data_IF_514792665077
#
_entry.id   IF_514792665077
#
_cell.length_a   1.000
_cell.length_b   1.000
_cell.length_c   1.000
_cell.angle_alpha   90.00
_cell.angle_beta   90.00
_cell.angle_gamma   90.00
#
_symmetry.space_group_name_H-M   'P 1'
#
loop_
_entity.id
_entity.type
_entity.pdbx_description
1 polymer ?
#
# COMPACT_ATOMS: atom_id res chain seq x y z
N UNK A 1 29.22 -11.07 30.76
CA UNK A 1 28.35 -9.66 31.28
C UNK A 1 27.32 -9.91 29.62
N UNK A 2 26.33 -9.73 30.55
CA UNK A 2 25.21 -10.00 29.42
C UNK A 2 24.99 -8.43 28.38
N UNK A 3 25.39 -8.15 27.08
CA UNK A 3 25.21 -7.51 26.15
C UNK A 3 23.92 -6.37 26.61
N UNK A 4 24.60 -4.64 26.50
CA UNK A 4 23.58 -4.15 26.65
C UNK A 4 22.12 -3.74 26.19
N UNK A 5 20.59 -3.97 26.11
CA UNK A 5 20.22 -3.80 25.32
C UNK A 5 19.80 -2.45 24.41
N UNK A 6 20.04 -2.54 22.89
CA UNK A 6 20.06 -1.12 22.21
C UNK A 6 18.59 -0.94 22.11
N UNK A 7 18.13 0.33 22.08
CA UNK A 7 17.27 1.16 21.84
C UNK A 7 17.93 2.32 20.63
N UNK A 8 16.37 2.99 20.31
CA UNK A 8 16.81 4.52 19.96
C UNK A 8 17.42 4.50 18.25
N UNK A 9 17.85 3.18 17.90
CA UNK A 9 18.79 3.14 16.49
C UNK A 9 18.25 3.33 15.60
N UNK A 10 16.69 4.18 15.27
CA UNK A 10 16.14 4.16 14.03
C UNK A 10 16.46 3.40 12.92
N UNK A 11 15.88 3.67 11.79
CA UNK A 11 16.31 2.95 10.50
C UNK A 11 17.41 2.79 10.15
N UNK A 12 18.01 1.54 9.43
CA UNK A 12 19.03 1.15 8.63
C UNK A 12 19.31 2.56 7.93
N UNK A 13 20.52 3.57 7.69
CA UNK A 13 21.11 4.38 6.91
C UNK A 13 20.28 3.96 5.41
N UNK A 14 20.07 4.27 4.51
CA UNK A 14 19.36 4.01 3.40
C UNK A 14 20.57 3.71 1.93
N UNK A 15 21.64 4.16 2.28
CA UNK A 15 23.12 4.54 1.41
C UNK A 15 23.53 2.86 1.67
N UNK A 16 23.30 2.25 2.77
CA UNK A 16 24.22 0.61 2.67
C UNK A 16 23.55 0.17 1.55
N UNK A 17 22.39 0.18 1.21
CA UNK A 17 21.57 -0.27 0.65
C UNK A 17 21.75 0.04 -1.25
N UNK A 18 22.08 0.94 -1.62
CA UNK A 18 22.41 1.00 -2.97
C UNK A 18 23.21 0.47 -3.66
N UNK A 19 22.69 0.62 -4.90
CA UNK A 19 23.32 -0.31 -5.99
C UNK A 19 24.74 0.45 -5.96
N UNK A 20 25.65 0.39 -6.37
CA UNK A 20 26.71 0.86 -7.01
C UNK A 20 27.18 2.15 -7.80
N UNK A 21 26.19 1.57 -8.73
CA UNK A 21 25.89 2.65 -9.95
C UNK A 21 24.97 3.99 -9.69
N UNK A 22 24.26 3.61 -8.54
CA UNK A 22 23.15 4.41 -7.71
C UNK A 22 23.81 5.21 -6.84
N UNK A 23 24.99 5.13 -5.98
CA UNK A 23 25.68 5.89 -5.40
C UNK A 23 26.44 6.28 -5.95
N UNK A 24 27.17 6.33 -7.17
CA UNK A 24 28.24 6.78 -7.50
C UNK A 24 27.26 7.98 -8.59
N UNK A 25 26.18 8.65 -8.40
CA UNK A 25 25.36 8.86 -9.51
C UNK A 25 24.05 9.50 -8.86
N UNK A 26 24.33 9.59 -7.41
CA UNK A 26 23.39 10.07 -6.56
C UNK A 26 22.83 11.96 -6.72
N UNK A 27 21.92 11.71 -7.08
CA UNK A 27 21.56 13.55 -7.47
C UNK A 27 22.70 13.61 -9.22
N UNK A 28 22.84 13.24 -9.85
CA UNK A 28 23.12 13.73 -10.75
C UNK A 28 22.97 13.15 -12.42
N UNK A 29 21.22 12.48 -11.95
CA UNK A 29 20.73 12.06 -13.20
C UNK A 29 20.26 12.90 -14.39
N UNK A 30 20.70 12.47 -15.64
CA UNK A 30 20.54 13.20 -16.82
C UNK A 30 19.01 13.47 -17.42
N UNK A 31 18.50 12.19 -17.73
CA UNK A 31 17.31 11.75 -18.15
C UNK A 31 16.38 10.11 -17.65
N UNK A 32 15.55 10.07 -17.84
CA UNK A 32 14.66 9.06 -18.18
C UNK A 32 14.20 8.42 -19.01
N UNK A 33 13.65 7.22 -19.57
CA UNK A 33 13.09 7.02 -20.39
C UNK A 33 12.32 5.72 -19.76
N UNK A 34 10.70 5.34 -20.84
CA UNK A 34 10.26 4.21 -21.04
C UNK A 34 10.36 3.24 -21.77
N UNK A 35 11.13 2.25 -21.75
CA UNK A 35 11.12 1.37 -22.99
C UNK A 35 10.55 0.27 -23.41
N UNK A 36 9.74 -0.14 -22.27
CA UNK A 36 8.33 -0.68 -22.37
C UNK A 36 7.63 -1.06 -21.47
N UNK A 37 6.33 -1.40 -21.59
CA UNK A 37 5.64 -1.81 -20.22
C UNK A 37 6.85 -2.39 -18.92
N UNK A 38 6.39 -2.13 -17.79
CA UNK A 38 7.48 -2.48 -16.97
C UNK A 38 8.69 -2.08 -16.84
N UNK A 39 9.03 -2.06 -17.90
CA UNK A 39 10.85 -1.71 -18.00
C UNK A 39 11.28 0.11 -18.37
N UNK A 40 12.30 0.74 -17.86
CA UNK A 40 12.51 2.00 -17.46
C UNK A 40 14.21 2.17 -17.87
N UNK A 41 14.72 3.41 -18.44
CA UNK A 41 16.31 3.15 -18.06
C UNK A 41 16.55 4.85 -17.17
N UNK A 42 17.29 4.91 -16.55
CA UNK A 42 17.73 6.62 -16.49
C UNK A 42 19.76 6.39 -16.76
N UNK A 43 19.47 7.49 -17.02
CA UNK A 43 20.93 7.89 -17.78
C UNK A 43 21.01 9.02 -16.77
N UNK A 44 23.04 8.82 -16.16
CA UNK A 44 23.07 9.59 -15.20
C UNK A 44 24.00 10.87 -16.21
N UNK A 45 24.09 12.13 -15.86
CA UNK A 45 25.14 13.11 -16.63
C UNK A 45 26.40 12.02 -16.56
N UNK A 46 27.15 10.96 -16.35
CA UNK A 46 28.21 10.40 -16.53
C UNK A 46 28.27 9.32 -18.08
N UNK A 47 26.96 9.28 -17.76
CA UNK A 47 26.50 8.21 -19.58
C UNK A 47 26.37 6.86 -18.73
N UNK A 48 26.24 6.55 -17.14
CA UNK A 48 26.18 5.18 -16.76
C UNK A 48 24.93 5.73 -16.91
N UNK A 49 24.21 3.99 -17.22
CA UNK A 49 22.65 3.00 -17.32
C UNK A 49 22.27 2.67 -15.84
N UNK A 50 21.22 3.01 -15.48
CA UNK A 50 20.11 1.79 -14.40
C UNK A 50 18.83 1.88 -15.59
N UNK A 51 18.90 0.64 -15.60
CA UNK A 51 17.37 -0.14 -15.98
C UNK A 51 16.66 -0.52 -14.76
N UNK A 52 15.46 -0.15 -14.72
CA UNK A 52 14.67 -0.84 -14.35
C UNK A 52 13.57 -1.67 -14.53
N UNK A 53 13.15 -2.63 -13.80
CA UNK A 53 11.96 -3.92 -14.37
C UNK A 53 10.99 -3.54 -13.41
N UNK A 54 10.08 -3.40 -13.30
CA UNK A 54 9.33 -3.12 -12.33
C UNK A 54 7.90 -4.16 -12.42
N UNK A 55 7.71 -4.64 -11.29
CA UNK A 55 6.52 -5.92 -11.39
C UNK A 55 5.59 -5.31 -10.06
N UNK A 56 4.20 -5.74 -10.56
CA UNK A 56 3.66 -6.21 -9.79
C UNK A 56 3.61 -7.02 -8.42
N UNK A 57 3.23 -6.66 -7.23
CA UNK A 57 2.99 -7.59 -5.73
C UNK A 57 1.64 -7.42 -5.32
N UNK A 58 1.14 -8.70 -4.83
CA UNK A 58 -0.14 -8.44 -3.79
C UNK A 58 -0.24 -7.49 -2.36
N UNK A 59 1.08 -7.02 -2.64
CA UNK A 59 1.61 -6.08 -1.26
C UNK A 59 1.64 -7.04 -0.11
N UNK A 60 0.50 -7.45 0.34
CA UNK A 60 0.72 -8.59 1.03
C UNK A 60 1.04 -9.96 1.02
N UNK A 61 2.86 -9.96 1.28
CA UNK A 61 3.16 -11.29 0.72
C UNK A 61 3.93 -11.98 2.10
N UNK A 62 4.53 -13.33 1.63
CA UNK A 62 5.19 -14.88 2.17
C UNK A 62 6.38 -14.13 2.33
N UNK A 63 6.79 -14.64 3.26
CA UNK A 63 8.18 -14.21 3.93
C UNK A 63 8.90 -15.20 2.87
N UNK A 64 8.37 -16.15 2.11
CA UNK A 64 9.08 -17.33 0.93
C UNK A 64 9.33 -16.43 -0.67
N UNK A 65 8.28 -15.96 -0.46
CA UNK A 65 8.03 -14.79 -1.63
C UNK A 65 9.22 -13.56 -1.50
N UNK A 66 9.24 -13.26 -0.92
CA UNK A 66 10.10 -12.16 -0.44
C UNK A 66 12.03 -12.54 -0.87
N UNK A 67 11.56 -13.38 0.04
CA UNK A 67 13.30 -14.66 -0.39
C UNK A 67 13.36 -14.85 -1.58
N UNK A 68 12.32 -15.28 -2.34
CA UNK A 68 12.37 -15.46 -3.87
C UNK A 68 12.65 -14.47 -4.96
N UNK A 69 12.15 -13.25 -4.16
CA UNK A 69 12.73 -11.89 -4.56
C UNK A 69 14.22 -11.66 -4.36
N UNK A 70 14.93 -12.16 -3.28
CA UNK A 70 16.14 -11.91 -2.96
C UNK A 70 16.71 -12.81 -4.31
N UNK A 71 16.39 -13.99 -4.23
CA UNK A 71 17.12 -14.74 -4.98
C UNK A 71 17.12 -14.15 -6.67
N UNK A 72 16.30 -13.87 -7.12
CA UNK A 72 16.05 -13.14 -8.53
C UNK A 72 17.09 -12.14 -8.63
N UNK A 73 17.25 -11.23 -7.54
CA UNK A 73 18.29 -10.16 -7.14
C UNK A 73 19.55 -10.17 -7.09
N UNK A 74 19.91 -11.38 -6.71
CA UNK A 74 21.28 -11.64 -6.52
C UNK A 74 21.90 -12.51 -7.99
N UNK A 75 20.78 -12.87 -8.92
CA UNK A 75 20.78 -13.46 -9.55
C UNK A 75 21.30 -12.20 -11.24
N UNK A 76 20.43 -11.12 -10.97
CA UNK A 76 20.08 -10.15 -12.19
C UNK A 76 20.87 -8.91 -11.78
N UNK A 77 20.64 -8.54 -10.25
CA UNK A 77 20.67 -7.42 -9.63
C UNK A 77 21.49 -6.92 -8.70
N UNK A 78 22.81 -7.81 -8.48
CA UNK A 78 24.21 -7.62 -7.55
C UNK A 78 23.41 -7.75 -6.42
N UNK A 79 22.22 -8.17 -6.11
CA UNK A 79 21.45 -8.39 -4.51
C UNK A 79 20.61 -6.95 -4.56
N UNK A 80 20.25 -5.99 -5.45
CA UNK A 80 19.77 -4.88 -5.48
C UNK A 80 18.55 -4.90 -5.92
N UNK A 81 17.28 -4.76 -5.03
CA UNK A 81 15.98 -4.58 -5.57
C UNK A 81 15.01 -3.34 -4.64
N UNK A 82 14.31 -3.11 -4.48
CA UNK A 82 13.62 -1.68 -3.86
C UNK A 82 11.72 -1.93 -4.34
N UNK A 83 10.93 -1.13 -3.48
CA UNK A 83 9.71 -1.29 -3.48
C UNK A 83 9.17 0.14 -3.44
N UNK A 84 8.21 0.01 -4.31
CA UNK A 84 7.73 1.74 -5.25
C UNK A 84 6.49 1.91 -3.91
N UNK A 85 6.38 3.45 -4.00
CA UNK A 85 5.34 3.64 -2.81
C UNK A 85 3.86 3.29 -3.08
N UNK A 86 3.50 2.62 -4.36
CA UNK A 86 2.54 1.73 -4.67
C UNK A 86 2.68 0.11 -4.84
N UNK A 87 3.83 -0.24 -3.63
CA UNK A 87 3.81 -1.78 -3.34
C UNK A 87 4.46 -2.52 -4.49
N UNK A 88 4.66 -1.95 -5.66
CA UNK A 88 5.32 -2.88 -7.28
C UNK A 88 6.79 -2.86 -6.47
N UNK A 89 7.39 -4.17 -6.76
CA UNK A 89 8.64 -4.56 -6.29
C UNK A 89 9.28 -3.50 -8.08
N UNK A 90 11.03 -3.37 -8.00
CA UNK A 90 11.63 -2.69 -8.64
C UNK A 90 12.90 -3.83 -8.78
N UNK A 91 13.02 -4.43 -9.98
CA UNK A 91 14.93 -4.82 -9.78
C UNK A 91 15.67 -3.72 -10.60
N UNK A 92 17.12 -3.71 -9.74
CA UNK A 92 17.78 -2.42 -10.74
C UNK A 92 19.21 -3.49 -10.92
N UNK A 93 19.06 -2.96 -12.59
CA UNK A 93 20.37 -3.83 -13.16
C UNK A 93 20.70 -2.97 -14.41
N UNK A 94 22.22 -3.16 -14.88
CA UNK A 94 23.24 -2.05 -15.53
C UNK A 94 23.46 -2.90 -16.79
N UNK A 95 23.20 -4.11 -16.62
CA UNK A 95 23.29 -4.98 -17.68
C UNK A 95 21.93 -5.24 -18.59
N UNK A 96 21.96 -4.49 -19.89
CA UNK A 96 20.84 -4.35 -20.43
C UNK A 96 20.39 -5.99 -20.88
N UNK A 97 21.05 -6.72 -21.44
CA UNK A 97 21.35 -7.88 -21.69
C UNK A 97 20.77 -9.16 -20.90
N UNK A 98 20.13 -8.54 -19.81
CA UNK A 98 20.18 -9.23 -18.56
C UNK A 98 18.36 -9.56 -18.58
N UNK A 99 17.49 -8.19 -19.11
CA UNK A 99 16.69 -7.65 -19.25
C UNK A 99 15.14 -8.52 -19.19
N UNK A 100 15.18 -9.28 -20.50
CA UNK A 100 14.40 -10.15 -20.62
C UNK A 100 14.17 -11.23 -19.93
N UNK A 101 15.53 -12.10 -19.63
CA UNK A 101 15.39 -13.28 -18.96
C UNK A 101 14.89 -12.98 -17.19
N UNK A 102 15.22 -11.14 -17.02
CA UNK A 102 14.85 -11.06 -15.60
C UNK A 102 13.13 -11.48 -15.76
N UNK A 103 12.31 -11.13 -16.66
CA UNK A 103 11.52 -10.45 -16.60
C UNK A 103 10.78 -11.51 -16.92
N UNK A 104 11.14 -12.73 -17.63
CA UNK A 104 10.22 -14.02 -17.50
C UNK A 104 10.65 -14.70 -16.60
N UNK A 105 11.82 -14.70 -15.67
CA UNK A 105 11.68 -15.33 -14.49
C UNK A 105 10.91 -14.90 -13.27
N UNK A 106 10.76 -13.44 -13.19
CA UNK A 106 9.63 -12.68 -12.28
C UNK A 106 8.43 -13.28 -12.49
N UNK A 107 7.94 -13.10 -14.01
CA UNK A 107 6.51 -13.28 -14.88
C UNK A 107 6.11 -14.97 -14.44
N UNK A 108 7.23 -15.74 -14.34
CA UNK A 108 7.33 -17.43 -14.25
C UNK A 108 6.76 -17.75 -12.50
N UNK A 109 7.38 -16.72 -11.96
CA UNK A 109 7.02 -16.56 -10.68
C UNK A 109 5.23 -16.39 -10.21
N UNK A 110 4.96 -15.62 -11.23
CA UNK A 110 3.23 -14.85 -11.27
C UNK A 110 3.38 -13.39 -10.97
N UNK A 111 4.51 -12.94 -10.88
CA UNK A 111 4.49 -11.60 -10.98
C UNK A 111 4.82 -10.23 -12.25
N UNK A 112 3.60 -10.15 -12.57
CA UNK A 112 3.50 -9.34 -13.63
C UNK A 112 4.53 -8.42 -14.17
N UNK A 113 5.01 -8.31 -15.07
CA UNK A 113 5.87 -7.03 -15.26
C UNK A 113 4.77 -5.70 -16.39
N UNK A 114 4.96 -4.44 -15.56
CA UNK A 114 3.61 -3.50 -16.10
C UNK A 114 4.21 -1.91 -14.82
N UNK A 115 3.15 -1.44 -15.36
CA UNK A 115 2.54 -0.05 -14.40
C UNK A 115 3.16 1.09 -14.49
N UNK A 116 3.88 0.81 -15.59
CA UNK A 116 5.03 2.33 -16.14
C UNK A 116 4.18 3.13 -17.06
N UNK A 117 4.32 4.16 -16.81
CA UNK A 117 3.88 5.50 -18.06
C UNK A 117 2.17 5.63 -18.14
N UNK A 118 1.91 5.95 -18.77
CA UNK A 118 0.09 6.19 -18.87
C UNK A 118 -0.13 4.64 -18.94
N UNK A 119 -0.68 4.28 -18.07
CA UNK A 119 -0.54 3.05 -17.87
C UNK A 119 -1.29 2.74 -16.29
N UNK A 120 -2.33 1.55 -15.68
CA UNK A 120 -2.81 1.29 -14.77
C UNK A 120 -1.62 0.76 -13.92
N UNK A 121 -1.36 1.67 -12.31
CA UNK A 121 -0.25 1.28 -11.75
C UNK A 121 -0.98 0.40 -10.44
N UNK A 122 -0.62 -0.35 -9.70
CA UNK A 122 -0.92 -1.12 -8.09
C UNK A 122 -1.71 -0.14 -7.62
N UNK A 123 -2.95 -0.94 -7.28
CA UNK A 123 -3.51 -0.40 -6.30
C UNK A 123 -2.94 -0.54 -4.84
N UNK A 124 -3.34 1.01 -4.14
CA UNK A 124 -3.43 1.20 -2.86
C UNK A 124 -3.90 1.07 -2.25
N UNK A 125 -3.95 0.11 -0.99
CA UNK A 125 -5.15 -0.46 0.04
C UNK A 125 -4.53 -0.84 1.09
N UNK A 126 -5.19 -1.26 2.45
CA UNK A 126 -4.94 -1.43 3.98
C UNK A 126 -5.42 -2.58 4.41
N UNK A 127 -5.50 -2.95 5.46
CA UNK A 127 -6.04 -4.28 5.85
C UNK A 127 -6.82 -5.29 5.64
N UNK A 128 -8.12 -4.10 5.35
CA UNK A 128 -9.35 -4.87 5.70
C UNK A 128 -9.49 -5.93 6.70
N UNK A 129 -10.18 -7.10 6.20
CA UNK A 129 -10.54 -8.21 7.36
C UNK A 129 -9.42 -8.97 7.69
N UNK A 130 -8.07 -9.21 7.12
CA UNK A 130 -7.13 -9.54 7.64
C UNK A 130 -6.32 -9.01 8.68
N UNK A 131 -7.00 -8.37 9.18
CA UNK A 131 -6.06 -7.30 10.37
C UNK A 131 -6.88 -6.40 11.36
N UNK A 132 -7.53 -5.28 10.55
CA UNK A 132 -8.44 -4.01 10.95
C UNK A 132 -9.96 -4.81 11.67
N UNK A 133 -9.79 -4.06 12.52
CA UNK A 133 -11.24 -4.62 13.21
C UNK A 133 -12.29 -3.24 12.98
N UNK A 134 -12.13 -2.43 12.68
CA UNK A 134 -12.87 -1.42 12.35
C UNK A 134 -13.21 -1.55 10.52
N UNK A 135 -12.68 -1.84 10.01
CA UNK A 135 -13.15 -3.04 8.20
C UNK A 135 -14.34 -2.81 8.14
N UNK A 136 -15.21 -2.31 7.46
CA UNK A 136 -16.68 -1.96 6.26
C UNK A 136 -16.70 -3.36 5.68
N UNK A 137 -15.44 -3.76 4.85
CA UNK A 137 -14.94 -4.93 3.70
C UNK A 137 -13.54 -5.14 3.97
N UNK A 138 -13.31 -6.38 3.42
CA UNK A 138 -12.30 -6.48 3.24
C UNK A 138 -11.46 -5.63 1.77
N UNK A 139 -9.98 -5.92 2.33
CA UNK A 139 -8.92 -4.84 1.40
C UNK A 139 -8.46 -6.16 -0.30
N UNK A 140 -7.86 -6.87 0.44
CA UNK A 140 -7.37 -7.50 -0.75
C UNK A 140 -7.89 -8.37 -1.50
N UNK A 141 -9.31 -8.96 -1.14
CA UNK A 141 -9.96 -9.96 -1.99
C UNK A 141 -10.95 -8.99 -2.92
N UNK A 142 -10.87 -7.73 -3.06
CA UNK A 142 -11.60 -6.56 -3.75
C UNK A 142 -10.33 -5.89 -4.23
N UNK A 143 -9.05 -5.66 -4.12
CA UNK A 143 -7.81 -5.40 -4.59
C UNK A 143 -7.95 -6.25 -5.87
N UNK A 144 -7.44 -7.67 -5.27
CA UNK A 144 -7.82 -8.94 -6.88
C UNK A 144 -8.28 -8.41 -7.38
N UNK A 145 -9.90 -8.77 -7.45
CA UNK A 145 -11.28 -8.38 -8.44
C UNK A 145 -10.84 -7.66 -9.05
N UNK A 146 -10.32 -6.57 -8.40
CA UNK A 146 -10.65 -5.48 -9.63
C UNK A 146 -9.37 -5.20 -10.35
N UNK A 147 -8.21 -5.82 -9.90
CA UNK A 147 -6.83 -5.94 -10.81
C UNK A 147 -7.28 -7.36 -11.24
N UNK A 148 -8.01 -7.83 -11.33
CA UNK A 148 -8.20 -9.08 -12.41
C UNK A 148 -9.14 -8.59 -13.73
N UNK A 149 -10.01 -7.95 -13.24
CA UNK A 149 -10.31 -7.12 -14.62
C UNK A 149 -9.87 -6.00 -14.84
N UNK A 150 -8.97 -4.95 -14.26
CA UNK A 150 -7.79 -4.27 -15.12
C UNK A 150 -6.77 -4.54 -15.32
N UNK A 151 -6.71 -5.76 -15.62
CA UNK A 151 -5.08 -6.34 -15.91
C UNK A 151 -4.44 -5.26 -17.06
N UNK A 152 -5.14 -5.75 -17.56
CA UNK A 152 -4.91 -5.49 -19.39
C UNK A 152 -4.21 -3.91 -19.53
N UNK A 153 -4.67 -3.15 -18.42
CA UNK A 153 -4.43 -1.75 -18.84
C UNK A 153 -3.07 -2.00 -17.50
N UNK A 154 -2.70 -2.58 -17.00
CA UNK A 154 -1.56 -2.60 -16.33
C UNK A 154 -0.41 -3.41 -16.56
N UNK A 155 -0.49 -4.14 -17.68
CA UNK A 155 0.19 -4.94 -18.45
C UNK A 155 0.54 -4.20 -19.34
N UNK A 156 0.10 -3.47 -19.99
CA UNK A 156 0.39 -2.54 -21.15
C UNK A 156 -0.54 -3.03 -22.50
N UNK A 157 -1.43 -3.79 -22.57
CA UNK A 157 -2.52 -4.49 -23.78
C UNK A 157 -3.28 -3.21 -24.01
N UNK A 158 -3.87 -2.44 -22.87
CA UNK A 158 -4.69 -1.13 -23.23
C UNK A 158 -4.11 -0.22 -22.83
N UNK A 159 -4.22 0.82 -23.59
CA UNK A 159 -3.69 2.37 -23.43
C UNK A 159 -4.80 2.98 -22.73
N UNK A 160 -4.47 4.05 -21.92
CA UNK A 160 -5.02 4.73 -21.02
C UNK A 160 -4.68 6.70 -22.07
N UNK A 161 -5.42 7.39 -21.70
CA UNK A 161 -5.15 8.96 -21.87
C UNK A 161 -3.72 9.38 -20.76
N UNK A 162 -3.57 9.21 -19.57
CA UNK A 162 -2.91 9.66 -18.37
C UNK A 162 -2.71 8.53 -17.72
N UNK A 163 -1.82 8.37 -16.60
CA UNK A 163 -1.79 7.61 -15.29
C UNK A 163 -2.70 7.85 -14.65
N UNK A 164 -3.62 6.51 -14.45
CA UNK A 164 -4.85 6.92 -13.20
C UNK A 164 -4.51 5.76 -12.06
N UNK A 165 -4.68 6.25 -10.36
CA UNK A 165 -4.77 6.09 -9.52
C UNK A 165 -5.69 5.76 -8.90
N UNK A 166 -5.96 4.61 -8.94
CA UNK A 166 -7.37 2.94 -8.44
C UNK A 166 -6.51 2.82 -7.05
N UNK A 167 -7.33 3.55 -5.98
CA UNK A 167 -7.16 3.26 -4.39
C UNK A 167 -8.15 2.60 -3.36
N UNK A 168 -7.74 1.45 -2.85
CA UNK A 168 -8.97 1.47 -1.64
C UNK A 168 -8.95 1.49 -0.44
N UNK A 169 -9.53 1.75 -0.03
CA UNK A 169 -9.90 1.86 2.09
C UNK A 169 -11.14 1.05 2.33
N UNK A 170 -10.81 0.20 3.36
CA UNK A 170 -12.01 -0.82 4.21
C UNK A 170 -12.80 0.09 4.91
N UNK A 171 -12.63 1.12 5.33
CA UNK A 171 -13.06 2.22 6.14
C UNK A 171 -12.60 3.56 5.82
N UNK A 172 -13.42 4.58 6.51
CA UNK A 172 -13.36 6.08 6.01
C UNK A 172 -11.84 6.73 6.61
N UNK A 173 -11.32 6.14 7.53
CA UNK A 173 -10.16 5.94 8.34
C UNK A 173 -8.68 6.84 6.77
N UNK A 174 -9.48 5.94 5.80
CA UNK A 174 -8.44 5.71 4.34
C UNK A 174 -7.06 4.95 4.55
N UNK A 175 -6.69 5.34 5.89
CA UNK A 175 -5.23 4.57 5.55
C UNK A 175 -4.27 4.64 4.63
N UNK A 176 -4.14 5.98 3.73
CA UNK A 176 -3.76 5.74 2.67
C UNK A 176 -4.35 6.74 1.62
N UNK A 177 -3.95 6.95 0.39
CA UNK A 177 -3.68 8.15 -0.38
C UNK A 177 -5.29 7.92 -1.11
N UNK A 178 -6.50 7.01 -0.79
CA UNK A 178 -8.12 6.93 -1.52
C UNK A 178 -8.64 7.82 -1.33
N UNK A 179 -8.46 9.27 -0.57
CA UNK A 179 -9.62 10.34 -0.14
C UNK A 179 -8.49 11.53 -1.88
N UNK A 180 -7.83 11.15 -2.39
CA UNK A 180 -6.67 12.11 -3.43
C UNK A 180 -6.25 10.89 -4.66
N UNK A 181 -7.07 9.80 -4.82
CA UNK A 181 -6.77 9.11 -6.12
C UNK A 181 -7.92 9.36 -7.17
N UNK A 182 -7.63 9.57 -8.53
CA UNK A 182 -8.28 9.19 -9.39
C UNK A 182 -9.46 8.48 -9.66
N UNK A 183 -9.48 7.46 -8.77
CA UNK A 183 -11.14 6.87 -8.73
C UNK A 183 -10.73 5.68 -7.14
N UNK A 184 -11.13 6.35 -6.54
CA UNK A 184 -11.55 5.74 -4.95
C UNK A 184 -12.87 4.78 -4.68
N UNK A 185 -12.05 3.23 -4.06
CA UNK A 185 -13.09 2.22 -3.76
C UNK A 185 -12.98 2.82 -2.06
N UNK A 186 -14.32 2.51 -1.57
CA UNK A 186 -14.37 2.95 0.01
C UNK A 186 -15.41 2.01 0.76
N UNK A 187 -15.15 1.29 1.55
CA UNK A 187 -16.03 0.74 2.28
C UNK A 187 -17.11 1.77 3.55
N UNK A 188 -17.96 1.44 3.43
CA UNK A 188 -18.64 2.44 4.29
C UNK A 188 -19.40 1.50 5.25
N UNK A 189 -20.19 1.55 6.31
CA UNK A 189 -21.20 1.16 7.38
C UNK A 189 -22.39 2.12 6.36
N UNK A 190 -23.54 1.24 6.90
CA UNK A 190 -25.07 2.22 6.34
C UNK A 190 -25.82 2.07 7.58
N UNK A 191 -25.53 1.85 8.45
CA UNK A 191 -26.24 1.45 10.25
C UNK A 191 -25.77 2.28 10.90
N UNK A 192 -26.62 2.90 12.36
CA UNK A 192 -25.99 2.92 13.57
C UNK A 192 -25.63 1.77 14.38
N UNK A 193 -24.08 2.40 15.53
CA UNK A 193 -23.37 1.44 16.23
C UNK A 193 -24.72 0.58 17.10
N UNK A 194 -24.35 -0.83 17.34
CA UNK A 194 -25.62 -1.49 18.47
C UNK A 194 -24.50 -1.22 19.78
N UNK A 195 -25.06 -0.51 20.83
CA UNK A 195 -24.77 0.08 21.96
C UNK A 195 -24.29 -1.29 23.06
N UNK A 196 -23.07 -1.56 23.38
CA UNK A 196 -23.34 -2.79 24.26
C UNK A 196 -23.20 -2.46 25.97
N UNK A 197 -24.07 -1.92 26.35
CA UNK A 197 -24.33 -1.22 27.44
C UNK A 197 -23.63 -1.72 28.81
N UNK A 198 -23.60 -2.87 29.25
CA UNK A 198 -23.07 -3.05 29.81
C UNK A 198 -21.67 -3.31 30.16
N UNK A 199 -20.86 -3.31 28.81
CA UNK A 199 -19.32 -3.49 28.86
C UNK A 199 -18.60 -1.72 28.36
N UNK A 200 -20.04 -0.50 27.50
CA UNK A 200 -19.28 0.78 27.47
C UNK A 200 -18.79 1.17 28.76
N UNK A 201 -19.12 1.27 29.98
CA UNK A 201 -18.54 2.28 30.83
C UNK A 201 -17.11 1.06 31.15
N UNK A 202 -17.22 -0.09 31.03
CA UNK A 202 -15.85 -0.77 31.03
C UNK A 202 -14.54 -0.68 30.77
N UNK A 203 -14.81 -0.20 29.45
CA UNK A 203 -14.28 0.08 28.39
C UNK A 203 -13.84 1.58 27.69
N UNK A 204 -14.72 2.47 27.54
CA UNK A 204 -14.62 3.13 27.06
C UNK A 204 -14.79 4.87 28.13
N UNK A 205 -13.84 5.83 27.89
CA UNK A 205 -14.31 6.87 28.33
C UNK A 205 -15.25 7.46 27.93
N UNK A 206 -16.57 8.01 28.54
CA UNK A 206 -17.88 8.79 27.64
C UNK A 206 -17.25 9.91 27.20
N UNK A 207 -16.75 11.25 27.80
CA UNK A 207 -16.61 12.04 27.00
C UNK A 207 -15.52 12.64 25.97
N UNK A 208 -14.64 11.52 25.58
CA UNK A 208 -13.86 11.24 24.54
C UNK A 208 -14.69 10.19 23.40
N UNK A 209 -15.51 9.55 23.48
CA UNK A 209 -16.54 8.67 22.93
C UNK A 209 -17.45 9.97 22.45
N UNK A 210 -18.15 10.59 23.08
CA UNK A 210 -19.37 11.65 22.44
C UNK A 210 -18.17 12.70 21.72
N UNK A 211 -16.85 13.24 22.16
CA UNK A 211 -16.39 14.07 21.23
C UNK A 211 -15.70 13.22 19.64
N UNK A 212 -15.84 12.21 19.92
CA UNK A 212 -15.53 11.48 18.49
C UNK A 212 -16.80 11.75 17.44
N UNK A 213 -17.67 11.68 17.81
CA UNK A 213 -18.73 11.89 17.23
C UNK A 213 -18.97 13.30 15.70
N UNK A 214 -18.89 13.70 14.81
CA UNK A 214 -18.57 14.68 14.10
C UNK A 214 -19.89 15.23 13.69
N UNK A 215 -20.79 14.58 13.61
CA UNK A 215 -21.90 15.46 13.74
C UNK A 215 -22.56 15.52 15.29
N UNK A 216 -22.09 14.85 16.41
CA UNK A 216 -22.75 15.26 17.47
C UNK A 216 -24.27 14.82 17.71
N UNK A 217 -24.30 13.43 16.97
CA UNK A 217 -25.42 12.44 17.29
C UNK A 217 -25.37 11.64 18.72
N UNK A 218 -24.23 11.49 19.24
CA UNK A 218 -23.72 10.97 19.99
C UNK A 218 -23.95 12.05 21.62
N UNK A 219 -24.87 11.64 22.56
CA UNK A 219 -25.11 11.72 24.54
C UNK A 219 -25.20 10.89 24.95
N UNK A 220 -24.47 11.85 26.37
CA UNK A 220 -24.30 10.86 27.72
C UNK A 220 -25.78 10.55 28.05
N UNK A 221 -25.73 9.29 28.56
CA UNK A 221 -26.91 9.11 28.88
C UNK A 221 -26.78 7.48 30.41
N UNK A 222 -28.05 7.64 30.69
CA UNK A 222 -27.93 6.64 32.51
C UNK A 222 -28.86 5.48 31.49
N UNK A 223 -28.65 4.04 31.35
CA UNK A 223 -29.26 3.09 30.88
C UNK A 223 -29.35 2.16 32.16
N UNK A 224 -30.79 1.86 32.44
CA UNK A 224 -30.28 0.52 33.26
C UNK A 224 -29.34 0.79 35.05
N UNK A 225 -29.33 2.19 35.31
CA UNK A 225 -28.69 2.61 36.30
C UNK A 225 -27.32 2.53 36.01
N UNK A 226 -26.90 2.47 34.95
CA UNK A 226 -25.33 2.24 34.45
C UNK A 226 -25.20 3.46 33.60
N UNK A 227 -23.35 4.05 33.73
CA UNK A 227 -23.77 5.05 33.10
C UNK A 227 -22.87 4.84 31.10
N UNK A 228 -23.82 5.39 30.22
CA UNK A 228 -23.75 4.88 29.24
C UNK A 228 -24.00 6.11 28.20
N UNK A 229 -24.10 6.05 26.78
CA UNK A 229 -25.02 7.04 25.66
C UNK A 229 -26.39 6.61 25.02
N UNK A 230 -26.85 7.39 24.40
CA UNK A 230 -27.56 7.36 23.67
C UNK A 230 -27.35 7.75 22.08
N UNK A 231 -27.82 7.15 20.75
CA UNK A 231 -27.32 7.84 19.29
C UNK A 231 -28.77 8.19 18.98
N UNK A 232 -28.51 9.24 18.54
CA UNK A 232 -29.47 10.18 17.89
C UNK A 232 -29.17 9.58 16.07
N UNK A 233 -30.31 8.77 15.33
CA UNK A 233 -29.88 7.57 14.61
C UNK A 233 -30.25 8.67 12.85
N UNK A 234 -31.26 9.39 13.28
CA UNK A 234 -31.20 10.47 11.81
C UNK A 234 -30.17 11.60 11.79
N UNK A 235 -29.00 12.08 12.97
CA UNK A 235 -27.67 12.30 12.83
C UNK A 235 -26.54 11.70 12.46
N UNK A 236 -27.04 10.28 12.25
CA UNK A 236 -25.69 9.35 12.91
C UNK A 236 -25.30 9.34 10.98
N UNK A 237 -24.47 9.56 10.87
CA UNK A 237 -23.73 8.87 9.32
C UNK A 237 -22.45 8.11 9.49
N UNK A 238 -22.78 6.83 10.44
CA UNK A 238 -22.58 5.90 10.30
C UNK A 238 -21.05 5.73 9.95
N UNK A 239 -19.85 6.59 10.36
CA UNK A 239 -18.63 6.87 10.48
C UNK A 239 -18.16 5.97 10.90
N UNK A 240 -18.54 4.86 11.92
CA UNK A 240 -17.42 4.69 13.04
C UNK A 240 -16.47 4.70 13.77
N UNK A 241 -16.68 6.28 13.85
CA UNK A 241 -15.27 6.70 14.56
C UNK A 241 -15.81 6.55 16.24
N UNK A 242 -16.72 6.27 16.67
CA UNK A 242 -17.21 5.99 18.12
C UNK A 242 -16.95 4.49 18.55
N UNK A 243 -16.96 3.91 17.03
CA UNK A 243 -16.29 2.14 17.73
C UNK A 243 -14.49 2.47 17.87
N UNK A 244 -14.04 3.10 16.95
CA UNK A 244 -12.23 3.11 16.74
C UNK A 244 -11.67 3.40 18.30
#
# INVERSE_FOLDING_TARGET
MAEERMTDIGPPHYEQFLPPVIKKNYGKWDYHEILKPGVMVHVAESGDKLFTVRAATPRLLAITTIREFCDIADKYCDGHLRWTSRNNVEFLLTDESKIEALIKEVEGHGFPVGGTGSKLSNIVHTQGWVHCHSAASDASGVVKSVMDELFPYFSGEKDLPAKPRVAYACCLNMCGAVHCSDIAILGVHTRAPVIEHDDLPKMCEIPTLVASCPTGAIRPATVDGRQSVEIIEEQCMYCGNCYT
#
